data_IF_424699240914
#
_entry.id   IF_424699240914
#
_cell.length_a   1.000
_cell.length_b   1.000
_cell.length_c   1.000
_cell.angle_alpha   90.00
_cell.angle_beta   90.00
_cell.angle_gamma   90.00
#
_symmetry.space_group_name_H-M   'P 1'
#
loop_
_entity.id
_entity.type
_entity.pdbx_description
1 polymer ?
#
# COMPACT_ATOMS: atom_id res chain seq x y z
N UNK A 1 -18.68 -22.37 1.56
CA UNK A 1 -17.89 -21.03 1.00
C UNK A 1 -18.98 -19.56 1.56
N UNK A 2 -19.52 -19.20 2.86
CA UNK A 2 -20.04 -17.94 2.46
C UNK A 2 -18.95 -17.00 1.55
N UNK A 3 -20.19 -16.68 0.52
CA UNK A 3 -20.05 -14.77 0.36
C UNK A 3 -18.49 -14.28 0.78
N UNK A 4 -18.81 -13.75 2.12
CA UNK A 4 -17.53 -12.86 2.35
C UNK A 4 -16.55 -13.46 2.81
N UNK A 5 -16.06 -14.87 2.59
CA UNK A 5 -14.85 -15.26 2.78
C UNK A 5 -14.02 -14.94 1.45
N UNK A 6 -14.35 -15.27 0.27
CA UNK A 6 -14.26 -14.93 -0.97
C UNK A 6 -13.01 -13.81 -0.94
N UNK A 7 -13.57 -12.33 -0.21
CA UNK A 7 -12.78 -10.91 -0.62
C UNK A 7 -12.13 -10.52 0.66
N UNK A 8 -12.49 -11.66 1.67
CA UNK A 8 -12.14 -10.75 3.41
C UNK A 8 -10.56 -10.29 2.99
N UNK A 9 -9.76 -10.99 2.19
CA UNK A 9 -7.99 -10.28 2.44
C UNK A 9 -8.16 -8.89 1.77
N UNK A 10 -9.02 -8.43 0.86
CA UNK A 10 -9.18 -7.88 -0.03
C UNK A 10 -10.26 -6.13 0.76
N UNK A 11 -11.47 -6.30 1.07
CA UNK A 11 -12.02 -6.04 2.33
C UNK A 11 -11.37 -5.40 3.21
N UNK A 12 -10.20 -6.23 4.02
CA UNK A 12 -9.45 -5.70 5.27
C UNK A 12 -8.35 -4.71 4.88
N UNK A 13 -7.76 -5.19 3.60
CA UNK A 13 -7.35 -3.98 3.08
C UNK A 13 -7.88 -2.83 2.71
N UNK A 14 -9.31 -3.03 2.45
CA UNK A 14 -9.49 -1.43 1.72
C UNK A 14 -9.97 -0.78 3.03
N UNK A 15 -10.40 -1.86 3.88
CA UNK A 15 -10.25 -0.79 5.71
C UNK A 15 -9.48 -0.42 6.19
N UNK A 16 -8.17 -0.60 6.37
CA UNK A 16 -7.00 -0.39 6.64
C UNK A 16 -6.92 0.84 6.00
N UNK A 17 -7.06 0.91 4.66
CA UNK A 17 -6.37 1.54 3.52
C UNK A 17 -7.51 3.19 3.60
N UNK A 18 -8.83 2.74 4.09
CA UNK A 18 -9.61 4.02 4.75
C UNK A 18 -9.28 4.81 5.64
N UNK A 19 -9.30 4.07 6.53
CA UNK A 19 -9.04 4.38 7.70
C UNK A 19 -7.61 5.64 7.71
N UNK A 20 -6.33 4.87 7.19
CA UNK A 20 -5.24 6.10 7.20
C UNK A 20 -5.38 6.82 6.34
N UNK A 21 -6.11 6.98 5.19
CA UNK A 21 -6.40 7.81 4.54
C UNK A 21 -6.72 9.05 5.06
N UNK A 22 -8.07 8.46 5.49
CA UNK A 22 -8.58 9.54 6.53
C UNK A 22 -7.34 10.26 7.71
N UNK A 23 -7.11 9.38 8.40
CA UNK A 23 -5.85 10.19 9.01
C UNK A 23 -5.00 11.03 8.79
N UNK A 24 -4.46 10.35 7.56
CA UNK A 24 -3.29 11.18 6.59
C UNK A 24 -4.15 12.81 6.23
N UNK A 25 -4.96 12.68 6.27
CA UNK A 25 -5.97 14.13 5.57
C UNK A 25 -5.81 15.14 6.56
N UNK A 26 -6.50 14.69 7.94
CA UNK A 26 -6.63 15.47 8.88
C UNK A 26 -5.44 15.70 9.69
N UNK A 27 -4.24 15.36 9.29
CA UNK A 27 -2.85 15.66 9.86
C UNK A 27 -2.52 16.33 10.97
N UNK A 28 -3.39 16.74 11.84
CA UNK A 28 -3.45 17.08 12.98
C UNK A 28 -3.71 16.12 14.23
N UNK A 29 -4.20 14.70 13.91
CA UNK A 29 -5.17 13.65 14.52
C UNK A 29 -3.40 12.46 15.02
N UNK A 30 -4.13 12.20 16.39
CA UNK A 30 -3.61 11.23 17.11
C UNK A 30 -3.43 9.50 16.31
N UNK A 31 -2.22 8.84 15.78
CA UNK A 31 -2.43 7.53 14.39
C UNK A 31 -3.97 7.25 15.26
N UNK A 32 -4.90 6.63 13.97
CA UNK A 32 -6.29 5.87 14.44
C UNK A 32 -5.76 4.41 15.23
N UNK A 33 -5.96 3.59 15.80
CA UNK A 33 -6.11 2.37 16.31
C UNK A 33 -6.96 1.50 15.57
N UNK A 34 -6.09 0.65 14.77
CA UNK A 34 -6.36 -0.57 13.81
C UNK A 34 -6.91 -1.54 14.66
N UNK A 35 -7.89 -1.85 15.02
CA UNK A 35 -8.49 -3.18 15.40
C UNK A 35 -9.21 -4.07 14.12
N UNK A 36 -8.26 -4.66 13.43
CA UNK A 36 -8.92 -5.58 12.73
C UNK A 36 -9.88 -6.62 12.83
N UNK A 37 -9.47 -7.43 14.07
CA UNK A 37 -9.85 -8.50 14.11
C UNK A 37 -11.15 -8.51 15.33
N UNK A 38 -10.75 -7.54 16.21
CA UNK A 38 -11.64 -7.33 17.45
C UNK A 38 -11.88 -6.11 18.32
N UNK A 39 -12.96 -5.49 18.03
CA UNK A 39 -13.27 -3.99 18.22
C UNK A 39 -12.92 -3.96 19.75
N UNK A 40 -12.93 -4.99 20.45
CA UNK A 40 -13.41 -5.10 22.30
C UNK A 40 -11.69 -5.77 22.75
N UNK A 41 -10.86 -6.08 21.70
CA UNK A 41 -9.31 -6.54 22.51
C UNK A 41 -9.05 -5.39 22.60
N UNK A 42 -8.54 -5.38 24.00
CA UNK A 42 -7.39 -4.31 24.26
C UNK A 42 -6.16 -3.81 23.62
N UNK A 43 -5.93 -4.49 22.92
CA UNK A 43 -4.75 -4.64 21.72
C UNK A 43 -4.65 -3.50 21.02
N UNK A 44 -4.62 -2.58 21.05
CA UNK A 44 -4.32 -1.36 20.17
C UNK A 44 -3.41 -1.34 19.29
N UNK A 45 -3.06 -1.88 18.29
CA UNK A 45 -2.21 -1.48 16.72
C UNK A 45 -2.16 -0.21 16.09
N UNK A 46 -0.78 0.58 16.42
CA UNK A 46 -0.85 2.15 16.03
C UNK A 46 0.46 1.79 15.25
N UNK A 47 -0.26 2.21 13.40
CA UNK A 47 0.94 2.12 12.67
C UNK A 47 1.98 3.26 12.74
N UNK A 48 3.37 3.43 12.56
CA UNK A 48 4.27 5.07 12.10
C UNK A 48 3.85 5.90 11.37
N UNK A 49 3.34 7.03 11.41
CA UNK A 49 3.19 7.58 10.13
C UNK A 49 3.80 7.54 9.10
N UNK A 50 4.90 7.31 8.52
CA UNK A 50 5.73 6.70 7.57
C UNK A 50 5.22 6.08 7.35
N UNK A 51 5.12 4.79 7.67
CA UNK A 51 4.26 3.50 7.15
C UNK A 51 3.03 3.37 6.71
N UNK A 52 2.06 4.43 7.50
CA UNK A 52 0.82 4.99 7.09
C UNK A 52 0.27 5.05 5.97
N UNK A 53 1.82 6.23 5.55
CA UNK A 53 1.51 6.76 4.25
C UNK A 53 2.33 5.63 2.99
N UNK A 54 3.33 4.92 3.20
CA UNK A 54 3.75 3.66 2.03
C UNK A 54 2.58 3.10 2.26
N UNK A 55 1.86 2.56 3.58
CA UNK A 55 0.66 1.53 3.00
C UNK A 55 -0.38 2.06 2.56
N UNK A 56 -0.19 3.85 2.24
CA UNK A 56 -1.81 3.92 1.44
C UNK A 56 -1.62 4.22 -0.20
N UNK A 57 -0.13 4.82 -0.31
CA UNK A 57 0.83 4.71 -1.36
C UNK A 57 0.80 2.87 -2.45
N UNK A 58 1.20 2.13 -1.73
CA UNK A 58 1.57 0.77 -2.23
C UNK A 58 0.10 0.48 -2.47
N UNK A 59 -1.07 0.82 -1.63
CA UNK A 59 -2.27 -0.12 -1.97
C UNK A 59 -3.18 0.44 -3.24
N UNK A 60 -2.84 1.78 -3.40
CA UNK A 60 -3.14 2.33 -4.92
C UNK A 60 -2.20 2.20 -6.11
N UNK A 61 -0.98 2.10 -5.60
CA UNK A 61 0.20 1.56 -6.70
C UNK A 61 -0.25 0.14 -7.24
N UNK A 62 -0.37 -0.88 -6.39
CA UNK A 62 -0.60 -1.77 -6.28
C UNK A 62 -1.94 -2.01 -7.21
N UNK A 63 -2.84 -1.81 -6.98
CA UNK A 63 -4.12 -1.65 -7.37
C UNK A 63 -4.68 -0.94 -8.25
N UNK A 64 -4.06 -0.10 -8.93
CA UNK A 64 -3.86 0.78 -10.08
C UNK A 64 -3.02 -0.45 -11.20
N UNK A 65 -1.76 -0.65 -10.54
CA UNK A 65 -1.13 -1.61 -11.87
C UNK A 65 -2.08 -2.74 -11.84
N UNK A 66 -2.32 -3.37 -11.11
CA UNK A 66 -3.28 -4.89 -11.31
C UNK A 66 -4.56 -4.58 -12.52
N UNK A 67 -4.99 -3.74 -12.46
CA UNK A 67 -5.94 -2.89 -13.21
C UNK A 67 -5.35 -2.01 -14.62
N UNK A 68 -4.38 -2.09 -14.51
CA UNK A 68 -3.77 -1.13 -15.91
C UNK A 68 -3.50 -2.44 -17.05
N UNK A 69 -4.83 -3.28 -17.80
CA UNK A 69 -5.26 -3.30 -19.25
C UNK A 69 -6.01 -2.77 -19.85
N UNK A 70 -6.01 -2.59 -21.30
CA UNK A 70 -5.96 -2.20 -22.04
C UNK A 70 -7.92 -2.16 -21.89
N UNK A 71 -8.04 -3.24 -22.09
CA UNK A 71 -9.93 -3.89 -22.13
C UNK A 71 -10.77 -3.43 -20.30
N UNK A 72 -9.51 -2.91 -19.83
CA UNK A 72 -9.97 -2.12 -18.05
C UNK A 72 -10.23 -1.29 -17.29
N UNK A 73 -10.23 -0.38 -18.78
CA UNK A 73 -10.29 1.37 -18.56
C UNK A 73 -11.68 1.89 -17.55
N UNK A 74 -12.56 1.07 -17.63
CA UNK A 74 -13.89 1.31 -17.35
C UNK A 74 -14.17 0.62 -15.19
N UNK A 75 -12.69 0.09 -14.76
CA UNK A 75 -12.71 -1.13 -14.01
C UNK A 75 -12.00 0.07 -13.43
N UNK A 76 -10.53 -0.14 -14.09
CA UNK A 76 -9.50 0.85 -12.80
C UNK A 76 -10.31 2.67 -12.57
N UNK A 77 -11.26 3.07 -13.92
CA UNK A 77 -12.20 4.23 -13.32
C UNK A 77 -13.21 4.17 -12.60
N UNK A 78 -13.51 2.77 -12.08
CA UNK A 78 -14.07 2.18 -11.17
C UNK A 78 -13.46 2.16 -9.68
N UNK A 79 -12.46 1.64 -9.76
CA UNK A 79 -11.52 1.72 -8.85
C UNK A 79 -10.90 3.00 -8.12
N UNK A 80 -10.52 3.71 -8.82
CA UNK A 80 -10.35 5.02 -8.65
C UNK A 80 -11.58 5.99 -7.82
N UNK A 81 -12.61 6.09 -8.48
CA UNK A 81 -13.71 6.53 -8.32
C UNK A 81 -14.01 6.19 -7.10
N UNK A 82 -14.30 4.23 -6.80
CA UNK A 82 -14.96 4.00 -5.42
C UNK A 82 -14.15 3.85 -4.14
N UNK A 83 -13.17 3.07 -4.60
CA UNK A 83 -12.02 2.62 -3.30
C UNK A 83 -11.07 3.50 -3.07
N UNK A 84 -10.29 4.22 -4.11
CA UNK A 84 -9.45 5.35 -4.12
C UNK A 84 -10.04 6.84 -3.53
N UNK A 85 -11.20 7.05 -3.87
CA UNK A 85 -11.63 8.73 -3.43
C UNK A 85 -13.18 8.36 -2.55
N UNK A 86 -13.22 7.40 -2.29
CA UNK A 86 -14.27 6.92 -1.72
C UNK A 86 -16.04 7.41 -1.87
N UNK A 87 -16.17 7.40 -3.05
CA UNK A 87 -17.75 8.28 -4.08
C UNK A 87 -18.85 7.04 -3.44
N UNK A 88 -19.79 7.51 -3.13
CA UNK A 88 -21.12 7.14 -2.77
C UNK A 88 -21.22 5.97 -3.81
N UNK A 89 -22.24 4.91 -3.34
CA UNK A 89 -22.25 4.12 -4.68
C UNK A 89 -22.70 4.93 -5.81
N UNK A 90 -23.75 5.43 -5.82
CA UNK A 90 -24.89 6.36 -6.45
C UNK A 90 -23.70 7.62 -7.63
N UNK A 91 -23.28 8.06 -6.67
CA UNK A 91 -21.85 8.50 -7.65
C UNK A 91 -21.14 8.37 -8.01
N UNK A 92 -20.56 7.48 -7.68
CA UNK A 92 -19.27 6.50 -8.15
C UNK A 92 -20.32 5.98 -9.71
N UNK A 93 -21.65 4.94 -9.73
CA UNK A 93 -22.33 4.68 -10.85
C UNK A 93 -22.09 5.73 -12.48
N UNK A 94 -22.46 7.14 -11.66
CA UNK A 94 -22.44 8.03 -12.58
C UNK A 94 -21.47 8.55 -13.14
N UNK A 95 -20.31 8.69 -12.14
CA UNK A 95 -19.12 9.13 -12.47
C UNK A 95 -18.54 8.01 -13.47
N UNK A 96 -18.51 6.71 -12.90
CA UNK A 96 -18.10 5.73 -13.86
C UNK A 96 -18.89 5.60 -15.65
N UNK A 97 -20.27 5.58 -15.51
CA UNK A 97 -20.72 6.22 -16.93
C UNK A 97 -21.31 4.57 -17.25
N UNK A 98 -21.66 3.63 -16.29
CA UNK A 98 -22.37 2.46 -16.66
C UNK A 98 -23.63 2.50 -15.59
N UNK A 99 -24.39 1.01 -16.14
CA UNK A 99 -25.56 0.82 -15.49
C UNK A 99 -24.95 0.35 -14.50
N UNK A 100 -25.87 -0.04 -12.97
CA UNK A 100 -26.32 -0.39 -12.31
C UNK A 100 -25.81 -1.75 -12.09
N UNK A 101 -26.11 -2.69 -12.59
CA UNK A 101 -25.81 -4.22 -13.31
C UNK A 101 -24.20 -4.35 -13.60
N UNK A 102 -23.88 -3.34 -14.61
CA UNK A 102 -22.45 -3.58 -15.17
C UNK A 102 -21.45 -2.92 -13.92
N UNK A 103 -21.84 -2.08 -12.98
CA UNK A 103 -21.19 -1.35 -11.69
C UNK A 103 -21.15 -2.62 -11.21
N UNK A 104 -22.06 -3.50 -10.65
CA UNK A 104 -21.75 -4.65 -9.66
C UNK A 104 -20.77 -5.57 -10.29
N UNK A 105 -21.03 -5.52 -11.37
CA UNK A 105 -19.96 -6.84 -12.08
C UNK A 105 -18.65 -6.61 -12.24
N UNK A 106 -18.95 -5.13 -12.56
CA UNK A 106 -16.92 -4.72 -12.36
C UNK A 106 -16.36 -4.76 -10.92
N UNK A 107 -17.29 -4.25 -9.90
CA UNK A 107 -17.15 -4.00 -8.83
C UNK A 107 -16.12 -5.23 -8.27
N UNK A 108 -17.20 -6.38 -8.69
CA UNK A 108 -16.82 -7.91 -8.37
C UNK A 108 -16.04 -8.67 -8.52
N UNK A 109 -15.51 -8.19 -9.68
CA UNK A 109 -14.34 -8.47 -10.76
C UNK A 109 -13.14 -7.86 -10.10
N UNK A 110 -13.20 -6.50 -9.54
CA UNK A 110 -12.11 -5.63 -9.08
C UNK A 110 -11.60 -6.01 -7.98
N UNK A 111 -12.56 -6.76 -7.46
CA UNK A 111 -12.66 -7.27 -5.76
C UNK A 111 -11.44 -8.48 -6.00
N UNK A 112 -12.39 -9.36 -7.07
CA UNK A 112 -11.27 -10.80 -7.15
C UNK A 112 -10.03 -10.37 -7.46
N UNK A 113 -9.92 -9.59 -8.56
CA UNK A 113 -8.47 -9.32 -9.33
C UNK A 113 -7.07 -8.38 -8.15
N UNK A 114 -7.90 -7.50 -7.10
CA UNK A 114 -7.33 -6.55 -6.41
C UNK A 114 -6.95 -8.04 -5.55
N UNK A 115 -7.53 -9.08 -4.61
CA UNK A 115 -7.70 -9.74 -3.83
C UNK A 115 -6.36 -10.77 -4.30
N UNK A 116 -6.59 -11.24 -5.38
CA UNK A 116 -5.60 -12.11 -6.26
C UNK A 116 -4.38 -11.26 -6.01
N UNK A 117 -4.28 -10.24 -6.06
CA UNK A 117 -2.60 -9.32 -6.38
C UNK A 117 -2.08 -9.10 -4.98
N UNK A 118 -2.95 -8.76 -4.20
CA UNK A 118 -2.42 -8.32 -2.47
C UNK A 118 -2.11 -9.65 -2.09
N UNK A 119 -2.55 -10.69 -2.14
CA UNK A 119 -2.04 -12.04 -1.99
C UNK A 119 -0.90 -12.50 -2.42
N UNK A 120 -0.53 -12.18 -4.37
CA UNK A 120 0.72 -12.61 -4.24
C UNK A 120 1.93 -11.97 -4.23
N UNK A 121 1.67 -10.35 -3.67
CA UNK A 121 2.57 -9.42 -3.62
C UNK A 121 2.94 -9.58 -2.43
N UNK A 122 2.33 -10.33 -1.24
CA UNK A 122 2.71 -10.89 -0.20
C UNK A 122 2.65 -9.36 1.04
N UNK A 123 2.00 -8.26 0.40
CA UNK A 123 1.82 -7.50 1.38
C UNK A 123 1.02 -7.30 2.27
N UNK A 124 -0.09 -8.13 2.26
CA UNK A 124 -1.20 -8.62 3.01
C UNK A 124 -1.28 -9.97 3.78
N UNK A 125 -2.10 -9.92 5.43
CA UNK A 125 -2.83 -8.94 5.35
C UNK A 125 -2.08 -7.65 5.76
N UNK A 126 -2.77 -6.33 6.27
CA UNK A 126 -2.20 -5.35 6.75
C UNK A 126 -1.19 -5.48 8.20
N UNK A 127 -2.09 -7.11 8.88
CA UNK A 127 -0.88 -6.75 9.84
C UNK A 127 0.53 -7.61 10.12
N UNK A 128 0.76 -8.27 8.48
CA UNK A 128 1.52 -8.59 8.28
C UNK A 128 2.76 -8.00 7.43
N UNK A 129 1.61 -6.67 6.64
CA UNK A 129 2.84 -5.45 6.15
C UNK A 129 3.50 -4.59 7.10
N UNK A 130 2.88 -4.71 8.43
CA UNK A 130 3.55 -3.95 9.29
C UNK A 130 4.70 -4.42 10.39
N UNK A 131 4.11 -5.98 10.49
CA UNK A 131 5.12 -6.97 10.99
C UNK A 131 6.83 -6.99 10.13
N UNK A 132 5.97 -7.31 8.71
CA UNK A 132 7.11 -7.24 7.94
C UNK A 132 8.41 -6.84 7.84
N UNK A 133 8.12 -5.33 7.70
CA UNK A 133 9.01 -4.43 8.09
C UNK A 133 9.31 -3.84 9.19
N UNK A 134 9.57 -4.11 10.25
CA UNK A 134 10.42 -3.76 11.43
C UNK A 134 11.22 -4.94 11.65
N UNK A 135 11.24 -6.08 11.02
CA UNK A 135 12.87 -6.92 10.96
C UNK A 135 13.45 -5.90 9.77
N UNK A 136 13.54 -5.14 9.20
CA UNK A 136 14.66 -4.27 8.21
C UNK A 136 15.96 -4.54 8.49
N UNK A 137 16.63 -5.26 7.93
CA UNK A 137 17.79 -6.03 8.52
C UNK A 137 18.65 -4.52 8.84
N UNK A 138 19.30 -4.33 9.70
CA UNK A 138 20.46 -3.20 10.23
C UNK A 138 21.07 -3.20 9.06
N UNK A 139 20.93 -1.74 8.49
CA UNK A 139 21.87 -1.33 7.49
C UNK A 139 23.21 -2.21 7.45
N UNK A 140 23.95 -3.33 7.53
CA UNK A 140 25.22 -3.40 7.34
C UNK A 140 26.09 -2.26 7.81
N UNK A 141 26.23 -1.96 8.77
CA UNK A 141 27.43 -0.77 8.74
C UNK A 141 28.55 -1.57 8.04
N UNK A 142 28.71 -0.58 6.53
CA UNK A 142 30.03 -0.52 5.65
C UNK A 142 30.70 -0.26 6.87
N UNK A 143 31.92 -0.95 7.31
CA UNK A 143 32.99 -0.53 7.96
C UNK A 143 33.86 -0.33 6.91
N UNK A 144 34.19 0.94 6.80
CA UNK A 144 35.23 1.57 6.27
C UNK A 144 36.62 0.88 6.42
N UNK A 145 36.54 -0.11 5.61
CA UNK A 145 37.76 -0.64 5.04
C UNK A 145 38.96 1.22 5.56
N UNK A 146 40.38 0.18 6.14
CA UNK A 146 41.19 1.25 6.11
C UNK A 146 41.56 2.03 4.85
N UNK A 147 41.17 3.26 5.14
CA UNK A 147 41.93 3.76 3.62
C UNK A 147 43.83 3.72 3.77
N UNK A 148 43.83 2.77 2.83
CA UNK A 148 45.69 3.27 2.39
C UNK A 148 46.05 4.69 2.23
N UNK A 149 46.73 5.07 2.90
CA UNK A 149 47.47 6.02 2.89
C UNK A 149 48.54 5.94 1.52
N UNK A 150 47.75 6.53 0.27
CA UNK A 150 48.74 7.21 -0.28
C UNK A 150 50.02 8.03 -0.04
N UNK A 151 51.42 7.49 -0.06
CA UNK A 151 52.17 8.89 0.31
C UNK A 151 52.56 9.09 -0.87
N UNK A 152 52.54 10.53 -0.65
CA UNK A 152 53.25 11.00 -2.57
C UNK A 152 54.51 10.81 -2.43
N UNK A 153 55.19 10.27 -3.22
CA UNK A 153 56.41 10.09 -3.94
C UNK A 153 57.06 11.43 -4.58
N UNK A 154 57.97 12.22 -3.78
CA UNK A 154 58.64 13.21 -4.08
C UNK A 154 59.40 13.04 -5.43
N UNK A 155 59.21 13.38 -6.65
CA UNK A 155 59.99 13.64 -7.61
C UNK A 155 60.95 14.48 -7.63
N UNK A 156 62.19 13.68 -7.56
CA UNK A 156 63.76 14.23 -7.70
C UNK A 156 63.52 15.22 -8.73
N UNK A 157 64.32 16.42 -8.58
CA UNK A 157 64.33 17.58 -9.81
C UNK A 157 66.02 16.58 -10.11
N UNK A 158 65.91 16.57 -11.13
CA UNK A 158 67.87 16.26 -11.75
C UNK A 158 67.76 17.33 -12.75
N UNK A 159 68.75 18.47 -12.51
CA UNK A 159 69.20 19.58 -13.18
C UNK A 159 70.59 18.23 -14.23
N UNK A 160 70.09 19.44 -15.13
CA UNK A 160 71.12 19.48 -16.16
C UNK A 160 70.73 20.29 -17.36
#
# INVERSE_FOLDING_TARGET
MKAGEIFKMFNDCHRCYSVLREWLKDSAGTVPSLNLENPSAGYQWRPEPGRACEYVLDFERIGRRALRRSDWKGRLKLFNVYFVRGADYRRAVRLVGVSEATFDYWYKEVKRSLNKEFSRTGLFPPEQYFLARTSRPEKIKRTAGPRKKVTPQRAAASSF
#
